data_IF_702347443356
#
_entry.id   IF_702347443356
#
_cell.length_a   1.000
_cell.length_b   1.000
_cell.length_c   1.000
_cell.angle_alpha   90.00
_cell.angle_beta   90.00
_cell.angle_gamma   90.00
#
_symmetry.space_group_name_H-M   'P 1'
#
loop_
_entity.id
_entity.type
_entity.pdbx_description
1 polymer ?
#
# COMPACT_ATOMS: atom_id res chain seq x y z
N UNK A 1 -82.72 -32.77 -35.31
CA UNK A 1 -82.12 -33.34 -34.46
C UNK A 1 -80.96 -32.44 -34.12
N UNK A 2 -81.27 -31.96 -33.32
CA UNK A 2 -79.99 -30.59 -32.74
C UNK A 2 -78.61 -31.15 -32.66
N UNK A 3 -77.52 -30.82 -32.78
CA UNK A 3 -76.04 -31.29 -32.35
C UNK A 3 -75.49 -30.09 -31.72
N UNK A 4 -75.18 -30.33 -30.55
CA UNK A 4 -74.41 -29.31 -29.24
C UNK A 4 -72.77 -29.42 -29.99
N UNK A 5 -72.58 -28.19 -30.28
CA UNK A 5 -71.18 -27.49 -30.00
C UNK A 5 -70.97 -27.44 -28.58
N UNK A 6 -69.38 -27.92 -28.05
CA UNK A 6 -69.71 -27.37 -26.79
C UNK A 6 -67.54 -26.55 -26.80
N UNK A 7 -67.84 -25.68 -26.91
CA UNK A 7 -66.48 -24.47 -27.17
C UNK A 7 -65.58 -24.83 -25.50
N UNK A 8 -64.57 -25.38 -25.70
CA UNK A 8 -64.23 -25.66 -24.04
C UNK A 8 -62.67 -24.38 -24.58
N UNK A 9 -63.13 -23.20 -23.85
CA UNK A 9 -62.01 -22.26 -23.50
C UNK A 9 -60.76 -22.46 -22.78
N UNK A 10 -59.72 -23.24 -23.09
CA UNK A 10 -58.73 -23.23 -22.39
C UNK A 10 -57.66 -21.90 -22.11
N UNK A 11 -58.08 -21.58 -20.47
CA UNK A 11 -57.32 -20.64 -20.02
C UNK A 11 -55.77 -20.69 -19.93
N UNK A 12 -54.79 -20.55 -20.57
CA UNK A 12 -53.44 -20.54 -20.88
C UNK A 12 -52.81 -20.00 -19.52
N UNK A 13 -52.77 -20.31 -18.16
CA UNK A 13 -51.70 -19.69 -16.93
C UNK A 13 -50.52 -19.14 -17.54
N UNK A 14 -49.60 -17.98 -18.49
CA UNK A 14 -48.07 -17.82 -18.41
C UNK A 14 -47.79 -17.96 -16.87
N UNK A 15 -46.95 -18.78 -16.55
CA UNK A 15 -46.30 -18.57 -15.16
C UNK A 15 -45.09 -17.82 -15.93
N UNK A 16 -44.96 -16.37 -15.47
CA UNK A 16 -43.45 -15.35 -15.92
C UNK A 16 -42.70 -15.99 -14.76
N UNK A 17 -41.84 -17.00 -15.07
CA UNK A 17 -40.60 -17.10 -14.19
C UNK A 17 -39.86 -15.72 -14.50
N UNK A 18 -40.12 -14.70 -13.19
CA UNK A 18 -39.24 -13.93 -12.71
C UNK A 18 -37.70 -14.48 -12.47
N UNK A 19 -36.80 -15.17 -13.23
CA UNK A 19 -35.27 -15.45 -13.09
C UNK A 19 -35.06 -14.03 -12.12
N UNK A 20 -34.52 -14.25 -10.76
CA UNK A 20 -34.30 -13.43 -9.59
C UNK A 20 -32.77 -12.72 -10.19
N UNK A 21 -32.56 -11.62 -11.08
CA UNK A 21 -31.15 -12.03 -11.68
C UNK A 21 -30.36 -11.39 -10.30
N UNK A 22 -29.29 -12.57 -10.45
CA UNK A 22 -28.56 -12.75 -9.23
C UNK A 22 -27.69 -11.69 -9.35
N UNK A 23 -27.48 -10.53 -8.15
CA UNK A 23 -26.71 -9.40 -7.87
C UNK A 23 -25.46 -9.75 -8.42
N UNK A 24 -24.53 -8.90 -9.92
CA UNK A 24 -23.35 -9.07 -9.73
C UNK A 24 -22.73 -8.51 -8.39
N UNK A 25 -21.79 -9.70 -8.03
CA UNK A 25 -20.38 -9.91 -6.96
C UNK A 25 -19.54 -8.70 -7.88
N UNK A 26 -18.61 -7.77 -6.50
CA UNK A 26 -17.81 -6.52 -7.18
C UNK A 26 -16.70 -7.43 -6.76
N UNK A 27 -15.79 -7.25 -7.96
CA UNK A 27 -14.60 -8.00 -8.61
C UNK A 27 -13.32 -7.20 -8.02
N UNK A 28 -12.53 -7.19 -7.39
CA UNK A 28 -11.27 -6.77 -6.66
C UNK A 28 -10.00 -7.83 -7.52
N UNK A 29 -8.93 -6.71 -8.61
CA UNK A 29 -8.01 -7.28 -9.09
C UNK A 29 -6.76 -6.50 -8.29
N UNK A 30 -6.08 -7.59 -8.13
CA UNK A 30 -5.11 -7.48 -6.82
C UNK A 30 -3.64 -7.96 -8.12
N UNK A 31 -2.59 -6.93 -8.22
CA UNK A 31 -1.58 -7.61 -9.06
C UNK A 31 -0.69 -7.26 -7.66
N UNK A 32 0.34 -7.98 -7.12
CA UNK A 32 1.40 -7.90 -6.37
C UNK A 32 2.32 -8.80 -6.38
N UNK A 33 3.35 -8.88 -5.42
CA UNK A 33 4.92 -9.49 -5.98
C UNK A 33 4.61 -10.33 -5.06
N UNK A 34 4.22 -12.03 -5.52
CA UNK A 34 4.25 -13.09 -4.47
C UNK A 34 5.89 -13.71 -4.74
N UNK A 35 6.67 -13.44 -5.42
CA UNK A 35 7.44 -13.96 -5.82
C UNK A 35 8.87 -12.80 -6.25
N UNK A 36 9.77 -13.29 -6.03
CA UNK A 36 11.20 -11.74 -6.46
C UNK A 36 11.88 -11.19 -5.58
N UNK A 37 12.23 -10.55 -5.77
CA UNK A 37 13.06 -9.42 -4.31
C UNK A 37 11.89 -8.34 -3.44
N UNK A 38 10.79 -8.17 -3.93
CA UNK A 38 9.59 -7.37 -3.29
C UNK A 38 8.70 -8.61 -2.63
N UNK A 39 8.96 -9.44 -2.49
CA UNK A 39 8.29 -10.90 -1.85
C UNK A 39 7.87 -10.59 -0.78
N UNK A 40 9.11 -10.05 0.00
CA UNK A 40 8.65 -9.68 1.49
C UNK A 40 7.66 -8.64 1.62
N UNK A 41 7.34 -8.02 0.35
CA UNK A 41 6.17 -7.36 0.93
C UNK A 41 5.10 -7.49 0.16
N UNK A 42 5.03 -8.02 -0.98
CA UNK A 42 4.03 -8.84 -1.67
C UNK A 42 2.87 -9.88 -1.14
N UNK A 43 3.76 -11.33 -0.07
CA UNK A 43 2.97 -11.84 -0.06
C UNK A 43 2.03 -10.98 1.86
N UNK A 44 3.00 -10.16 2.33
CA UNK A 44 2.08 -9.42 3.41
C UNK A 44 0.73 -8.70 2.67
N UNK A 45 0.62 -8.13 1.60
CA UNK A 45 -0.88 -7.54 0.77
C UNK A 45 -1.49 -8.45 0.32
N UNK A 46 -0.99 -9.63 -0.05
CA UNK A 46 -2.21 -10.68 -0.27
C UNK A 46 -2.79 -11.05 1.05
N UNK A 47 -1.80 -11.14 1.76
CA UNK A 47 -2.92 -11.81 3.38
C UNK A 47 -3.53 -10.34 4.20
N UNK A 48 -3.15 -9.57 3.73
CA UNK A 48 -4.05 -8.19 4.52
C UNK A 48 -5.28 -8.44 3.75
N UNK A 49 -5.16 -8.51 2.59
CA UNK A 49 -6.43 -8.46 1.52
C UNK A 49 -7.51 -9.74 1.92
N UNK A 50 -6.96 -10.47 1.70
CA UNK A 50 -7.99 -11.72 2.35
C UNK A 50 -8.41 -11.49 3.87
N UNK A 51 -7.66 -10.99 5.03
CA UNK A 51 -8.48 -10.52 6.11
C UNK A 51 -9.03 -9.30 6.33
N UNK A 52 -8.90 -8.23 5.01
CA UNK A 52 -10.00 -7.09 4.70
C UNK A 52 -10.89 -7.62 4.23
N UNK A 53 -11.40 -9.36 3.35
CA UNK A 53 -12.65 -9.55 2.74
C UNK A 53 -13.11 -10.41 4.10
N UNK A 54 -12.58 -11.17 4.42
CA UNK A 54 -13.48 -11.32 5.80
C UNK A 54 -13.73 -10.66 6.87
N UNK A 55 -12.93 -9.90 6.96
CA UNK A 55 -13.51 -8.01 8.06
C UNK A 55 -15.16 -7.91 7.42
N UNK A 56 -15.09 -7.69 5.97
CA UNK A 56 -15.96 -7.00 5.58
C UNK A 56 -16.43 -7.77 4.21
N UNK A 57 -17.32 -9.02 4.31
CA UNK A 57 -17.50 -9.88 3.05
C UNK A 57 -18.19 -9.14 1.88
N UNK A 58 -19.04 -8.35 2.43
CA UNK A 58 -20.23 -7.77 1.57
C UNK A 58 -20.09 -6.61 1.52
N UNK A 59 -20.75 -5.70 0.68
CA UNK A 59 -20.69 -4.44 0.49
C UNK A 59 -21.99 -4.01 -0.37
N UNK A 60 -22.79 -3.18 0.60
CA UNK A 60 -24.53 -3.26 -0.23
C UNK A 60 -25.39 -4.14 -0.51
N UNK A 61 -24.86 -5.31 0.00
CA UNK A 61 -25.30 -6.55 -0.07
C UNK A 61 -25.04 -7.69 -1.84
N UNK A 62 -23.79 -7.10 -2.30
CA UNK A 62 -22.71 -7.55 -2.91
C UNK A 62 -21.67 -8.59 -2.52
N UNK A 63 -21.63 -9.47 -2.79
CA UNK A 63 -20.20 -10.20 -2.26
C UNK A 63 -18.92 -9.92 -3.05
N UNK A 64 -17.86 -9.91 -2.74
CA UNK A 64 -16.76 -9.00 -2.84
C UNK A 64 -15.44 -10.63 -3.72
N UNK A 65 -15.08 -10.91 -4.88
CA UNK A 65 -14.84 -11.64 -5.33
C UNK A 65 -12.72 -11.15 -5.41
N UNK A 66 -12.27 -11.81 -4.96
CA UNK A 66 -10.77 -11.14 -5.25
C UNK A 66 -10.24 -11.98 -6.36
N UNK A 67 -9.48 -11.37 -7.27
CA UNK A 67 -8.28 -12.27 -8.17
C UNK A 67 -7.22 -11.65 -7.68
N UNK A 68 -6.42 -12.72 -7.53
CA UNK A 68 -4.80 -12.06 -7.20
C UNK A 68 -3.59 -12.54 -8.61
N UNK A 69 -2.64 -11.71 -8.60
CA UNK A 69 -1.85 -12.15 -10.18
C UNK A 69 -0.51 -11.91 -9.29
N UNK A 70 0.07 -12.26 -9.45
CA UNK A 70 1.75 -12.76 -8.82
C UNK A 70 2.72 -11.81 -10.13
N UNK A 71 3.45 -10.42 -9.95
CA UNK A 71 4.11 -9.63 -10.87
C UNK A 71 5.43 -9.82 -10.73
N UNK A 72 5.82 -10.91 -10.13
CA UNK A 72 6.93 -11.67 -9.91
C UNK A 72 8.65 -10.43 -9.19
N UNK A 73 7.69 -9.04 -9.22
CA UNK A 73 8.91 -8.20 -8.85
C UNK A 73 9.14 -7.32 -10.14
N UNK A 74 8.15 -7.57 -11.18
CA UNK A 74 8.46 -6.87 -12.78
C UNK A 74 7.32 -5.94 -12.82
N UNK A 75 7.90 -4.84 -13.45
CA UNK A 75 6.71 -3.88 -13.77
C UNK A 75 6.12 -4.25 -15.03
N UNK A 76 7.10 -4.71 -16.14
CA UNK A 76 6.16 -5.34 -17.40
C UNK A 76 5.30 -6.19 -16.95
N UNK A 77 5.41 -7.14 -15.83
CA UNK A 77 4.36 -8.61 -15.30
C UNK A 77 3.59 -7.53 -14.56
N UNK A 78 3.75 -6.70 -14.01
CA UNK A 78 2.49 -5.98 -13.26
C UNK A 78 1.22 -5.43 -14.33
N UNK A 79 1.78 -4.57 -15.56
CA UNK A 79 1.24 -3.71 -16.57
C UNK A 79 0.39 -5.06 -17.22
N UNK A 80 1.04 -6.47 -17.29
CA UNK A 80 0.14 -7.20 -18.06
C UNK A 80 -0.50 -7.99 -17.40
N UNK A 81 -0.63 -8.40 -16.01
CA UNK A 81 -1.61 -8.81 -15.31
C UNK A 81 -2.62 -7.35 -15.10
N UNK A 82 -2.90 -6.30 -15.23
CA UNK A 82 -3.54 -5.12 -15.25
C UNK A 82 -4.48 -5.45 -16.42
N UNK A 83 -3.89 -5.58 -17.43
CA UNK A 83 -4.89 -5.75 -18.56
C UNK A 83 -5.29 -7.09 -18.56
N UNK A 84 -4.87 -7.84 -18.01
CA UNK A 84 -5.30 -9.59 -17.71
C UNK A 84 -6.43 -9.11 -16.90
N UNK A 85 -6.41 -8.37 -15.68
CA UNK A 85 -7.54 -7.94 -14.70
C UNK A 85 -8.89 -7.46 -15.21
N UNK A 86 -8.49 -6.17 -16.25
CA UNK A 86 -9.55 -5.44 -17.01
C UNK A 86 -10.14 -6.09 -18.22
N UNK A 87 -9.40 -6.52 -19.12
CA UNK A 87 -9.83 -7.90 -20.12
C UNK A 87 -10.35 -8.80 -20.36
N UNK A 88 -9.67 -9.32 -19.41
CA UNK A 88 -10.64 -10.82 -19.32
C UNK A 88 -11.27 -11.03 -17.76
N UNK A 89 -10.67 -10.70 -17.10
CA UNK A 89 -11.71 -10.71 -15.50
C UNK A 89 -12.73 -9.84 -14.94
N UNK A 90 -12.39 -8.77 -15.89
CA UNK A 90 -13.35 -7.78 -15.87
C UNK A 90 -13.65 -7.15 -14.30
N UNK A 91 -12.56 -7.02 -13.83
CA UNK A 91 -12.67 -6.61 -12.46
C UNK A 91 -12.98 -4.46 -12.30
N UNK A 92 -13.92 -4.30 -11.23
CA UNK A 92 -13.76 -3.21 -10.90
C UNK A 92 -13.07 -2.09 -10.67
N UNK A 93 -12.39 -2.46 -10.04
CA UNK A 93 -11.13 -2.17 -9.20
C UNK A 93 -9.71 -2.98 -9.25
N UNK A 94 -9.09 -2.22 -9.95
CA UNK A 94 -7.13 -2.48 -9.84
C UNK A 94 -6.65 -2.07 -8.39
N UNK A 95 -5.88 -2.97 -7.80
CA UNK A 95 -5.13 -2.75 -6.47
C UNK A 95 -3.66 -3.21 -6.79
N UNK A 96 -2.69 -2.61 -5.78
CA UNK A 96 -1.34 -3.21 -6.30
C UNK A 96 -0.28 -1.76 -6.73
N UNK A 97 0.76 -2.17 -6.52
CA UNK A 97 1.73 -3.36 -6.41
C UNK A 97 2.47 -2.99 -5.07
N UNK A 98 3.45 -4.15 -4.82
CA UNK A 98 4.75 -4.33 -3.89
C UNK A 98 5.77 -3.21 -4.52
N UNK A 99 5.82 -2.47 -5.37
CA UNK A 99 7.06 -1.94 -5.64
C UNK A 99 6.40 -0.63 -6.31
N UNK A 100 7.08 0.84 -6.34
CA UNK A 100 6.71 1.97 -7.14
C UNK A 100 6.63 1.52 -8.69
N UNK A 101 8.24 1.11 -9.08
CA UNK A 101 7.56 1.22 -10.43
C UNK A 101 6.82 -0.11 -11.06
N UNK A 102 6.55 -0.77 -10.41
CA UNK A 102 5.08 -1.62 -10.43
C UNK A 102 4.16 -1.29 -10.33
N UNK A 103 3.65 -0.58 -9.21
CA UNK A 103 2.43 0.49 -9.11
C UNK A 103 2.05 1.84 -10.28
N UNK A 104 3.44 2.14 -10.63
CA UNK A 104 3.26 3.40 -11.63
C UNK A 104 2.62 2.58 -12.59
N UNK A 105 2.86 1.54 -13.51
CA UNK A 105 3.06 0.40 -14.51
C UNK A 105 1.15 0.04 -14.34
N UNK A 106 0.80 -0.20 -13.16
CA UNK A 106 -0.90 -0.09 -13.20
C UNK A 106 -1.53 0.69 -13.29
N UNK A 107 -0.98 1.85 -12.51
CA UNK A 107 -1.67 3.06 -13.02
C UNK A 107 -2.12 3.48 -14.20
N UNK A 108 -1.22 3.34 -15.36
CA UNK A 108 -1.28 3.48 -16.15
C UNK A 108 -2.34 2.75 -17.33
N UNK A 109 -2.35 1.34 -16.69
CA UNK A 109 -3.70 0.39 -17.24
C UNK A 109 -4.80 1.26 -16.94
N UNK A 110 -5.29 1.02 -15.52
CA UNK A 110 -6.37 1.67 -15.15
C UNK A 110 -6.78 2.78 -15.72
N UNK A 111 -5.81 3.81 -15.93
CA UNK A 111 -6.22 5.15 -16.64
C UNK A 111 -6.81 4.45 -18.17
N UNK A 112 -5.49 4.01 -19.17
CA UNK A 112 -5.78 4.20 -20.26
C UNK A 112 -7.52 3.26 -20.52
N UNK A 113 -8.08 2.40 -19.91
CA UNK A 113 -9.00 1.61 -19.46
C UNK A 113 -10.07 1.83 -18.65
N UNK A 114 -9.94 3.05 -18.47
CA UNK A 114 -10.92 4.15 -17.23
C UNK A 114 -11.51 3.08 -16.06
N UNK A 115 -10.73 2.23 -15.06
CA UNK A 115 -10.47 1.46 -14.11
C UNK A 115 -9.67 1.81 -12.64
N UNK A 116 -10.57 2.64 -11.97
CA UNK A 116 -10.17 3.30 -11.20
C UNK A 116 -8.68 2.08 -9.89
N UNK A 117 -7.66 2.90 -9.56
CA UNK A 117 -6.85 2.10 -9.01
C UNK A 117 -6.90 2.23 -7.49
N UNK A 118 -6.12 1.64 -7.13
CA UNK A 118 -6.07 1.97 -5.44
C UNK A 118 -4.48 1.53 -5.42
N UNK A 119 -3.40 2.25 -4.93
CA UNK A 119 -1.83 2.22 -5.46
C UNK A 119 -1.84 1.64 -3.68
N UNK A 120 -1.37 0.67 -3.63
CA UNK A 120 -0.51 0.13 -2.55
C UNK A 120 1.11 0.25 -2.26
N UNK A 121 1.97 1.11 -3.08
CA UNK A 121 2.98 1.74 -2.85
C UNK A 121 2.97 3.41 -3.20
N UNK A 122 4.02 4.24 -2.35
CA UNK A 122 3.72 5.31 -2.83
C UNK A 122 4.23 5.63 -4.24
N UNK A 123 3.71 6.86 -4.93
CA UNK A 123 3.98 6.95 -6.06
C UNK A 123 3.97 8.10 -6.30
N UNK A 124 4.57 8.99 -7.99
CA UNK A 124 4.39 10.12 -8.22
C UNK A 124 3.77 10.39 -9.50
N UNK A 125 2.74 10.73 -9.93
CA UNK A 125 2.14 10.94 -10.79
C UNK A 125 2.11 12.18 -11.33
N UNK A 126 2.00 12.98 -12.85
CA UNK A 126 1.47 14.17 -13.09
C UNK A 126 0.12 14.36 -12.47
N UNK A 127 -0.08 15.53 -12.54
CA UNK A 127 -1.66 15.57 -12.24
C UNK A 127 -2.85 15.33 -13.22
N UNK A 128 -2.04 15.23 -14.51
CA UNK A 128 -3.08 14.77 -15.47
C UNK A 128 -2.82 13.39 -15.81
N UNK A 129 -2.42 12.51 -15.00
CA UNK A 129 -2.43 11.18 -15.03
C UNK A 129 -2.93 10.54 -14.09
N UNK A 130 -3.44 11.25 -13.41
CA UNK A 130 -3.93 10.64 -11.77
C UNK A 130 -5.23 10.62 -11.54
N UNK A 131 -6.10 10.54 -12.53
CA UNK A 131 -7.49 10.77 -12.51
C UNK A 131 -7.99 9.82 -12.69
N UNK A 132 -7.34 8.34 -11.96
CA UNK A 132 -8.36 7.26 -12.17
C UNK A 132 -7.20 6.55 -10.45
N UNK A 133 -6.69 7.27 -10.15
CA UNK A 133 -5.35 6.53 -9.01
C UNK A 133 -5.53 7.08 -8.05
N UNK A 134 -5.15 6.80 -6.79
CA UNK A 134 -5.35 7.17 -5.32
C UNK A 134 -4.09 6.22 -4.94
N UNK A 135 -3.74 6.42 -3.81
CA UNK A 135 -2.70 5.47 -3.07
C UNK A 135 -2.86 5.47 -1.64
N UNK A 136 -3.16 4.84 -0.86
CA UNK A 136 -3.08 4.11 0.55
C UNK A 136 -2.05 4.43 1.63
N UNK A 137 -0.82 4.35 0.56
CA UNK A 137 0.36 4.60 0.97
C UNK A 137 0.61 5.68 1.53
N UNK A 138 1.22 6.50 2.69
CA UNK A 138 1.76 7.24 3.30
C UNK A 138 2.63 7.83 1.67
N UNK A 139 2.62 9.76 1.56
CA UNK A 139 3.51 10.56 1.12
C UNK A 139 4.71 10.11 1.62
N UNK A 140 5.80 9.73 0.91
CA UNK A 140 7.09 9.80 0.82
C UNK A 140 7.65 11.37 2.04
N UNK A 141 7.28 12.18 1.36
CA UNK A 141 7.47 13.44 1.91
C UNK A 141 7.25 13.49 3.40
N UNK A 142 5.67 13.13 3.95
CA UNK A 142 5.61 13.05 5.72
C UNK A 142 6.40 12.70 5.98
N UNK A 143 7.14 11.19 5.68
CA UNK A 143 7.31 10.71 6.25
C UNK A 143 8.79 10.96 6.80
N UNK A 144 9.61 11.28 5.43
CA UNK A 144 10.93 11.67 5.92
C UNK A 144 10.90 12.89 6.56
N UNK A 145 10.43 13.83 6.42
CA UNK A 145 9.99 15.25 7.16
C UNK A 145 9.93 15.23 8.80
N UNK A 146 9.54 13.90 9.35
CA UNK A 146 9.42 12.95 10.57
C UNK A 146 11.34 12.63 10.61
N UNK A 147 11.71 11.94 9.98
CA UNK A 147 13.03 11.55 10.26
C UNK A 147 13.98 12.60 10.22
N UNK A 148 14.18 13.74 9.38
CA UNK A 148 15.03 14.49 9.24
C UNK A 148 14.46 15.48 10.93
N UNK A 149 13.85 15.64 11.14
CA UNK A 149 13.18 16.16 12.36
C UNK A 149 13.65 15.50 13.36
N UNK A 150 13.66 14.20 13.43
CA UNK A 150 14.66 13.48 14.52
C UNK A 150 15.84 13.34 14.32
N UNK A 151 16.52 13.34 13.07
CA UNK A 151 18.18 13.48 12.93
C UNK A 151 18.62 14.99 13.64
N UNK A 152 17.42 16.33 13.32
CA UNK A 152 17.43 17.69 13.96
C UNK A 152 17.87 17.31 15.59
N UNK A 153 16.96 16.80 15.97
CA UNK A 153 16.89 16.26 17.15
C UNK A 153 18.48 15.71 18.26
N UNK A 154 18.60 14.63 17.05
CA UNK A 154 20.10 14.03 17.57
C UNK A 154 21.14 14.87 17.22
N UNK A 155 21.21 15.87 16.76
CA UNK A 155 22.27 16.82 16.53
C UNK A 155 22.66 16.63 15.30
N UNK A 156 22.65 15.70 14.21
CA UNK A 156 23.01 15.17 13.23
C UNK A 156 23.33 16.41 12.04
N UNK A 157 24.58 16.92 11.72
CA UNK A 157 24.94 17.66 10.38
C UNK A 157 25.31 17.85 9.10
N UNK A 158 25.43 16.20 9.14
CA UNK A 158 25.73 15.97 7.64
C UNK A 158 25.25 14.21 7.67
N UNK A 159 24.29 14.03 6.98
CA UNK A 159 24.05 12.75 6.00
C UNK A 159 24.51 12.54 4.87
N UNK A 160 24.82 10.90 5.19
CA UNK A 160 24.62 9.75 4.06
C UNK A 160 23.46 9.30 3.22
N UNK A 161 23.73 9.55 1.91
CA UNK A 161 22.73 8.62 1.70
C UNK A 161 22.89 7.29 0.63
N UNK A 162 22.45 5.92 1.33
CA UNK A 162 21.97 4.76 0.49
C UNK A 162 20.49 4.46 -0.35
N UNK A 163 20.73 4.00 -1.39
CA UNK A 163 18.56 3.88 -1.84
C UNK A 163 19.24 2.77 -3.11
N UNK A 164 17.66 2.57 -3.37
CA UNK A 164 17.03 1.71 -4.64
C UNK A 164 17.88 2.61 -5.87
N UNK A 165 18.28 1.92 -7.35
CA UNK A 165 18.65 2.89 -8.13
C UNK A 165 17.06 2.99 -8.91
N UNK A 166 16.00 2.87 -8.33
CA UNK A 166 14.87 2.92 -9.22
C UNK A 166 13.76 3.94 -8.84
N UNK A 167 12.58 4.36 -9.10
CA UNK A 167 11.82 5.72 -8.13
C UNK A 167 11.86 5.29 -7.14
N UNK A 168 11.66 4.16 -6.44
CA UNK A 168 11.26 4.32 -5.00
C UNK A 168 12.82 5.17 -4.19
N UNK A 169 13.87 4.53 -4.61
CA UNK A 169 14.94 5.25 -3.99
C UNK A 169 15.36 6.79 -4.46
N UNK A 170 14.18 6.94 -5.86
CA UNK A 170 14.58 8.37 -6.51
C UNK A 170 13.35 9.60 -5.10
N UNK A 171 12.29 8.99 -4.71
CA UNK A 171 11.29 9.34 -4.33
C UNK A 171 11.32 9.32 -2.77
N UNK A 172 12.37 8.92 -1.89
CA UNK A 172 13.19 8.98 -0.72
C UNK A 172 14.00 10.06 -1.10
N UNK A 173 15.04 9.89 -2.05
CA UNK A 173 16.25 11.07 -1.86
C UNK A 173 15.82 12.12 -2.14
N UNK A 174 14.95 12.75 -3.01
CA UNK A 174 14.05 14.01 -3.09
C UNK A 174 13.36 14.23 -2.11
N UNK A 175 12.85 13.55 -1.04
CA UNK A 175 12.65 13.95 0.25
C UNK A 175 13.41 14.23 1.09
N UNK A 176 14.63 13.42 1.10
CA UNK A 176 15.72 13.98 1.81
C UNK A 176 15.80 15.58 1.56
N UNK A 177 16.34 15.70 0.58
CA UNK A 177 16.79 16.67 -0.24
C UNK A 177 16.14 17.81 0.37
N UNK A 178 15.01 17.70 0.14
CA UNK A 178 13.68 18.79 0.48
C UNK A 178 13.61 19.02 1.77
N UNK A 179 14.04 18.28 3.08
CA UNK A 179 13.86 18.46 4.14
C UNK A 179 15.00 18.41 5.00
N UNK A 180 15.98 18.13 4.44
CA UNK A 180 17.52 18.44 4.89
C UNK A 180 17.92 19.73 4.72
N UNK A 181 17.57 20.55 3.75
CA UNK A 181 18.27 21.73 3.60
C UNK A 181 17.64 23.00 4.53
N UNK A 182 15.67 23.28 4.88
CA UNK A 182 15.53 23.70 5.48
C UNK A 182 15.76 23.16 7.28
N UNK A 183 16.00 22.04 7.44
CA UNK A 183 16.98 21.68 8.56
C UNK A 183 18.16 21.91 9.10
N UNK A 184 19.17 22.40 8.43
CA UNK A 184 20.63 22.83 8.38
C UNK A 184 21.41 21.30 8.62
N UNK A 185 20.83 20.52 7.62
CA UNK A 185 21.60 19.12 7.07
C UNK A 185 22.37 18.93 5.91
N UNK A 186 23.45 19.16 5.58
CA UNK A 186 24.26 18.66 4.62
C UNK A 186 24.07 16.92 4.17
N UNK A 187 23.19 16.74 3.13
CA UNK A 187 23.18 15.45 2.10
C UNK A 187 24.73 15.59 1.61
N UNK A 188 25.44 14.84 1.76
CA UNK A 188 27.36 14.60 1.78
C UNK A 188 27.42 13.50 0.65
N UNK A 189 26.58 12.17 0.88
CA UNK A 189 26.35 11.20 -0.34
C UNK A 189 25.53 10.71 -1.09
N UNK A 190 25.05 10.07 -2.16
CA UNK A 190 24.09 9.54 -2.65
C UNK A 190 24.50 8.71 -3.90
N UNK A 191 24.40 7.02 -2.91
CA UNK A 191 24.97 6.09 -3.58
C UNK A 191 23.50 5.19 -3.58
N UNK A 192 23.42 4.18 -4.88
CA UNK A 192 22.80 4.08 -5.29
C UNK A 192 23.06 2.43 -5.51
N UNK A 193 21.66 1.44 -5.41
CA UNK A 193 21.95 -0.17 -5.58
C UNK A 193 20.57 -0.67 -6.36
N UNK A 194 21.24 -1.56 -6.64
CA UNK A 194 20.22 -2.14 -7.34
C UNK A 194 19.20 -3.33 -6.19
N UNK A 195 17.81 -3.54 -6.54
CA UNK A 195 17.43 -4.67 -5.94
C UNK A 195 17.67 -6.18 -5.43
N UNK A 196 18.17 -6.46 -6.86
CA UNK A 196 18.65 -7.46 -6.80
C UNK A 196 20.20 -7.38 -6.32
N UNK A 197 20.93 -6.63 -6.06
CA UNK A 197 22.00 -6.77 -5.94
C UNK A 197 22.61 -8.03 -4.77
N UNK A 198 23.49 -8.16 -4.69
CA UNK A 198 23.65 -8.85 -3.34
C UNK A 198 25.12 -8.50 -2.40
N UNK A 199 25.50 -6.96 -2.77
CA UNK A 199 26.12 -6.61 -2.28
C UNK A 199 26.30 -4.70 -2.60
N UNK A 200 26.42 -4.58 -1.40
CA UNK A 200 26.71 -2.85 -1.56
C UNK A 200 27.74 -2.34 -0.89
N UNK A 201 28.72 -2.96 -0.67
CA UNK A 201 30.25 -3.08 -0.24
C UNK A 201 30.82 -1.42 -0.62
N UNK A 202 30.60 -1.84 -1.91
CA UNK A 202 31.60 -0.30 -2.97
C UNK A 202 30.96 1.19 -2.55
N UNK A 203 29.52 0.96 -2.04
CA UNK A 203 28.81 2.45 -1.78
C UNK A 203 29.12 3.16 -0.44
N UNK A 204 29.18 1.79 0.78
CA UNK A 204 29.34 1.70 1.67
C UNK A 204 30.97 2.50 1.92
N UNK A 205 31.65 1.74 1.77
CA UNK A 205 33.48 2.73 1.50
C UNK A 205 33.33 3.79 1.21
N UNK A 206 32.44 4.34 0.06
CA UNK A 206 32.08 5.59 -0.12
C UNK A 206 31.34 6.68 0.50
N UNK A 207 30.45 6.20 1.69
CA UNK A 207 29.51 6.34 2.74
C UNK A 207 31.24 7.22 3.87
N UNK A 208 31.52 5.52 3.84
CA UNK A 208 32.84 5.72 5.14
C UNK A 208 33.67 7.20 5.10
N UNK A 209 33.86 6.79 3.72
CA UNK A 209 35.05 8.04 3.77
C UNK A 209 34.67 9.79 3.29
N UNK A 210 33.33 9.74 3.24
CA UNK A 210 32.78 10.96 3.80
C UNK A 210 32.51 11.68 4.85
N UNK A 211 32.94 10.38 5.85
CA UNK A 211 32.50 10.54 7.73
C UNK A 211 31.34 11.30 7.57
N UNK A 212 29.64 10.95 7.38
CA UNK A 212 29.20 11.97 7.65
C UNK A 212 28.40 11.41 9.07
N UNK A 213 27.87 12.12 9.79
CA UNK A 213 27.17 11.90 11.27
C UNK A 213 26.09 10.35 11.11
N UNK A 214 25.52 10.91 10.04
CA UNK A 214 24.43 9.25 9.84
C UNK A 214 24.19 8.96 8.41
N UNK A 215 23.33 8.08 8.40
CA UNK A 215 23.28 7.64 7.19
C UNK A 215 21.48 7.16 6.88
N UNK A 216 21.21 7.58 5.85
CA UNK A 216 19.57 7.36 5.48
C UNK A 216 19.69 6.35 4.35
N UNK A 217 18.61 5.44 5.17
CA UNK A 217 18.67 4.12 4.05
C UNK A 217 17.22 4.56 2.83
N UNK A 218 17.49 4.28 1.32
CA UNK A 218 16.14 4.71 1.18
C UNK A 218 16.07 2.75 0.17
N UNK A 219 15.88 1.59 0.27
CA UNK A 219 15.64 1.01 0.12
C UNK A 219 14.35 0.59 0.90
N UNK A 220 13.63 -0.74 0.42
CA UNK A 220 12.75 -1.23 1.33
C UNK A 220 12.69 -3.03 0.85
N UNK A 221 11.99 -3.60 1.79
CA UNK A 221 11.41 -5.42 2.36
C UNK A 221 12.66 -5.32 2.41
N UNK A 222 13.15 -7.07 2.19
CA UNK A 222 14.22 -7.76 2.31
C UNK A 222 15.72 -7.05 2.44
N UNK A 223 15.80 -6.61 0.65
CA UNK A 223 16.78 -5.66 -0.25
C UNK A 223 17.65 -4.86 0.54
N UNK A 224 16.53 -4.37 1.23
CA UNK A 224 16.92 -2.86 2.03
C UNK A 224 17.96 -3.17 3.28
N UNK A 225 18.33 -4.29 4.24
CA UNK A 225 18.96 -4.60 4.76
C UNK A 225 20.22 -4.82 4.32
N UNK A 226 20.52 -4.65 3.34
CA UNK A 226 21.75 -4.73 2.97
C UNK A 226 23.12 -3.63 3.53
N UNK A 227 22.15 -2.55 3.05
CA UNK A 227 22.94 -1.19 3.70
C UNK A 227 23.50 -1.14 5.44
N UNK A 228 22.84 -1.97 6.33
CA UNK A 228 22.86 -2.11 7.42
C UNK A 228 23.79 -2.79 7.82
N UNK A 229 23.94 -4.31 7.18
CA UNK A 229 24.99 -5.15 7.43
C UNK A 229 26.73 -4.36 6.86
N UNK A 230 26.42 -4.02 5.81
CA UNK A 230 27.38 -3.65 5.19
C UNK A 230 28.17 -2.16 6.41
N UNK A 231 26.89 -1.20 6.62
CA UNK A 231 27.73 -0.43 7.79
C UNK A 231 28.50 -0.90 8.86
N UNK A 232 27.36 -2.05 9.62
CA UNK A 232 27.80 -2.47 10.81
C UNK A 232 29.28 -3.53 10.76
N UNK A 233 29.72 -4.18 9.52
CA UNK A 233 30.68 -4.82 9.08
C UNK A 233 32.07 -3.76 8.69
N UNK A 234 31.54 -2.89 8.32
CA UNK A 234 33.14 -1.46 8.34
C UNK A 234 32.81 -0.46 9.41
N UNK A 235 32.05 -0.85 10.44
CA UNK A 235 32.47 -0.27 11.80
C UNK A 235 32.03 1.35 12.05
N UNK A 236 30.61 1.55 11.20
CA UNK A 236 30.02 2.80 11.39
C UNK A 236 29.52 3.06 12.79
N UNK A 237 29.64 4.05 13.37
CA UNK A 237 29.71 4.34 14.31
C UNK A 237 28.43 5.47 14.81
N UNK A 238 27.85 6.36 13.46
CA UNK A 238 26.88 7.16 13.24
C UNK A 238 25.55 6.49 13.46
N UNK A 239 24.65 7.54 13.34
CA UNK A 239 23.23 6.60 13.19
C UNK A 239 22.90 6.44 12.12
N UNK A 240 21.99 5.30 12.18
CA UNK A 240 21.82 4.98 10.64
C UNK A 240 20.02 4.84 10.69
N UNK A 241 19.45 5.48 10.13
CA UNK A 241 18.03 5.93 9.80
C UNK A 241 17.19 5.26 8.50
N UNK A 242 16.00 4.71 9.00
CA UNK A 242 14.92 3.96 7.92
C UNK A 242 14.14 5.08 7.45
N UNK A 243 13.11 4.46 6.76
CA UNK A 243 11.92 4.91 5.89
C UNK A 243 11.01 3.54 6.07
N UNK A 244 9.71 3.81 5.92
CA UNK A 244 8.68 3.03 6.20
C UNK A 244 8.28 1.66 5.50
N UNK A 245 9.08 1.92 3.89
CA UNK A 245 9.38 0.25 3.40
C UNK A 245 10.20 -0.79 4.17
N UNK A 246 11.12 -0.58 5.29
CA UNK A 246 11.27 -1.32 5.46
C UNK A 246 10.96 -2.10 6.84
N UNK A 247 9.84 -1.60 7.69
CA UNK A 247 8.85 -2.49 8.52
C UNK A 247 8.29 -3.75 8.52
N UNK A 248 8.81 -4.46 8.14
CA UNK A 248 8.69 -5.69 8.29
C UNK A 248 9.56 -7.22 8.50
N UNK A 249 8.93 -8.25 8.99
CA UNK A 249 9.60 -9.20 9.59
C UNK A 249 10.94 -9.82 9.18
N UNK A 250 11.00 -9.77 7.86
CA UNK A 250 12.07 -10.07 7.11
C UNK A 250 13.42 -9.05 7.14
N UNK A 251 12.96 -7.70 6.93
CA UNK A 251 13.93 -6.79 7.47
C UNK A 251 14.59 -7.11 8.40
N UNK A 252 13.84 -7.15 9.55
CA UNK A 252 14.15 -7.27 10.97
C UNK A 252 15.38 -8.28 10.59
N UNK A 253 14.69 -9.55 10.46
CA UNK A 253 15.17 -10.93 10.66
C UNK A 253 16.58 -11.01 9.92
N UNK A 254 17.05 -10.75 8.82
CA UNK A 254 17.92 -10.31 7.77
C UNK A 254 18.86 -9.23 8.35
N UNK A 255 18.48 -8.19 9.01
CA UNK A 255 19.67 -6.93 9.32
C UNK A 255 19.91 -7.46 10.98
N UNK A 256 19.14 -8.48 11.29
CA UNK A 256 19.67 -8.66 12.87
C UNK A 256 20.08 -7.38 13.92
N UNK A 257 21.04 -7.57 14.57
CA UNK A 257 21.59 -6.52 15.44
C UNK A 257 21.85 -5.58 14.49
N UNK A 258 22.55 -5.17 13.18
CA UNK A 258 23.09 -4.81 12.43
C UNK A 258 21.78 -3.09 12.14
N UNK A 259 20.83 -3.40 12.48
CA UNK A 259 19.63 -2.58 12.20
C UNK A 259 19.02 -2.08 13.58
N UNK A 260 19.42 -2.77 15.06
CA UNK A 260 19.03 -1.85 16.21
C UNK A 260 19.33 -0.64 16.50
N UNK A 261 18.65 0.39 17.28
CA UNK A 261 18.42 1.44 17.26
C UNK A 261 18.51 2.34 16.29
N UNK A 262 18.16 1.62 15.14
CA UNK A 262 17.61 2.84 13.86
C UNK A 262 16.70 3.39 13.89
N UNK A 263 16.12 4.73 13.48
CA UNK A 263 14.72 5.34 13.91
C UNK A 263 13.85 4.97 12.35
N UNK A 264 13.00 4.81 12.28
CA UNK A 264 11.64 4.84 11.13
C UNK A 264 10.36 5.56 11.28
N UNK A 265 10.06 6.02 10.57
CA UNK A 265 8.77 6.46 10.46
C UNK A 265 8.04 5.54 9.92
N UNK A 266 6.60 5.16 10.81
CA UNK A 266 5.53 4.10 9.68
C UNK A 266 3.88 4.47 10.41
N UNK A 267 3.32 4.07 9.59
CA UNK A 267 1.89 3.78 10.27
C UNK A 267 1.93 3.24 11.53
N UNK A 268 0.74 4.02 12.49
CA UNK A 268 0.51 4.14 13.39
C UNK A 268 0.06 2.17 14.08
N UNK A 269 -0.47 1.35 12.87
CA UNK A 269 -0.85 0.28 13.23
C UNK A 269 0.36 -0.76 13.79
N UNK A 270 1.68 -0.29 13.82
CA UNK A 270 2.73 -0.87 13.86
C UNK A 270 2.83 -0.96 15.39
N UNK A 271 2.36 0.32 15.94
CA UNK A 271 2.67 -0.10 17.45
C UNK A 271 1.41 0.67 18.00
N UNK A 272 0.04 0.05 17.44
CA UNK A 272 -0.98 0.08 18.02
C UNK A 272 -1.44 -0.38 19.42
N UNK A 273 -0.72 -0.97 20.26
CA UNK A 273 -0.78 -1.20 21.59
C UNK A 273 -0.31 -0.21 22.40
N UNK A 274 0.50 0.63 22.06
CA UNK A 274 1.36 1.37 22.50
C UNK A 274 0.72 2.95 22.60
N UNK A 275 -0.03 3.06 21.65
CA UNK A 275 -0.82 4.58 20.93
C UNK A 275 -1.73 5.07 22.41
N UNK A 276 -2.22 6.31 22.60
CA UNK A 276 -2.90 6.44 23.55
C UNK A 276 -4.40 5.92 23.17
N UNK A 277 -5.57 5.42 23.76
CA UNK A 277 -6.98 4.95 23.99
C UNK A 277 -7.53 5.61 22.30
N UNK A 278 -7.49 7.06 22.74
CA UNK A 278 -8.47 8.38 21.70
C UNK A 278 -7.27 8.55 20.67
N UNK A 279 -6.32 7.47 20.23
CA UNK A 279 -5.48 7.78 18.82
C UNK A 279 -6.59 7.07 17.65
N UNK A 280 -7.14 7.99 16.76
CA UNK A 280 -8.14 7.92 15.34
C UNK A 280 -8.28 6.16 15.39
N UNK A 281 -7.11 5.59 14.87
CA UNK A 281 -6.53 4.82 13.82
C UNK A 281 -6.29 3.43 15.08
N UNK A 282 -6.52 3.67 16.00
CA UNK A 282 -6.18 2.69 17.49
C UNK A 282 -7.39 1.53 17.23
N UNK A 283 -8.64 2.06 17.07
CA UNK A 283 -9.63 0.69 17.57
C UNK A 283 -9.52 -0.43 16.03
N UNK A 284 -9.38 0.56 15.00
CA UNK A 284 -9.03 -0.02 13.57
C UNK A 284 -8.01 -1.07 13.37
N UNK A 285 -6.90 -0.31 14.10
CA UNK A 285 -5.73 -1.43 13.86
C UNK A 285 -5.66 -2.77 14.68
N UNK A 286 -6.74 -2.56 15.50
CA UNK A 286 -6.36 -3.74 16.88
C UNK A 286 -7.57 -4.82 15.97
N UNK A 287 -8.51 -3.98 15.19
CA UNK A 287 -9.59 -5.01 14.76
C UNK A 287 -9.27 -5.70 13.33
N UNK A 288 -8.22 -4.91 12.90
CA UNK A 288 -7.55 -5.68 11.61
C UNK A 288 -6.53 -6.79 12.05
N UNK A 289 -5.61 -6.58 13.17
CA UNK A 289 -4.79 -7.26 13.54
C UNK A 289 -5.46 -9.18 13.73
N UNK A 290 -6.65 -8.70 14.57
CA UNK A 290 -7.93 -9.65 14.91
C UNK A 290 -8.21 -10.51 13.89
N UNK A 291 -8.51 -9.67 12.95
CA UNK A 291 -9.11 -10.34 11.61
C UNK A 291 -7.74 -11.13 10.74
N UNK A 292 -6.70 -10.54 10.78
CA UNK A 292 -5.40 -11.42 10.20
C UNK A 292 -4.98 -12.04 10.79
N UNK A 293 -5.34 -12.37 12.57
CA UNK A 293 -4.65 -13.55 13.07
C UNK A 293 -5.77 -15.01 12.56
N UNK A 294 -7.06 -13.89 12.58
CA UNK A 294 -7.92 -15.10 12.46
C UNK A 294 -8.06 -15.95 10.92
N UNK A 295 -7.72 -15.15 10.20
CA UNK A 295 -7.80 -15.78 8.69
C UNK A 295 -6.50 -16.57 8.61
N UNK A 296 -5.04 -15.84 9.06
CA UNK A 296 -3.67 -16.35 8.41
C UNK A 296 -3.12 -17.45 9.12
N UNK A 297 -3.83 -17.78 10.64
CA UNK A 297 -3.18 -18.46 11.83
C UNK A 297 -2.27 -17.86 12.28
N UNK A 298 -1.90 -16.44 12.39
CA UNK A 298 -0.34 -15.50 12.49
C UNK A 298 -0.62 -14.35 12.77
N UNK A 299 0.53 -13.71 13.61
CA UNK A 299 0.23 -12.58 14.00
C UNK A 299 -0.03 -11.57 13.22
N UNK A 300 -0.05 -10.40 12.30
CA UNK A 300 0.35 -9.19 11.51
C UNK A 300 1.44 -8.40 12.37
N UNK A 301 2.40 -8.59 11.34
CA UNK A 301 3.81 -7.89 12.56
C UNK A 301 4.64 -7.17 11.55
N UNK A 302 4.27 -6.43 10.49
CA UNK A 302 4.32 -5.74 9.55
C UNK A 302 3.30 -4.68 8.71
N UNK A 303 3.63 -3.79 7.96
CA UNK A 303 2.99 -2.56 7.76
C UNK A 303 2.33 -2.59 6.18
N UNK A 304 2.59 -3.95 5.39
CA UNK A 304 2.45 -4.08 4.31
C UNK A 304 0.69 -5.02 4.34
N UNK A 305 0.25 -5.81 5.02
CA UNK A 305 -0.64 -6.41 5.17
C UNK A 305 -1.95 -5.29 5.60
N UNK A 306 -1.46 -4.29 6.37
CA UNK A 306 -2.34 -3.22 6.83
C UNK A 306 -2.76 -2.27 5.84
N UNK A 307 -1.40 -1.64 4.92
CA UNK A 307 -1.69 -1.38 3.31
C UNK A 307 -2.99 -1.88 2.51
N UNK A 308 -3.21 -2.63 2.22
CA UNK A 308 -4.11 -3.80 1.24
C UNK A 308 -5.61 -3.56 2.40
N UNK A 309 -5.33 -3.64 3.42
CA UNK A 309 -6.96 -3.22 4.64
C UNK A 309 -7.42 -2.20 4.34
N UNK A 310 -6.59 -1.51 4.43
CA UNK A 310 -6.79 -0.17 4.04
C UNK A 310 -7.34 0.14 2.97
N UNK A 311 -6.53 0.00 1.71
CA UNK A 311 -6.83 -0.06 0.42
C UNK A 311 -8.47 -0.53 0.34
N UNK A 312 -9.10 -1.52 0.49
CA UNK A 312 -9.83 -2.41 1.03
C UNK A 312 -11.49 -1.29 1.22
N UNK A 313 -11.18 -1.21 2.68
CA UNK A 313 -11.51 0.14 3.43
C UNK A 313 -12.26 0.76 2.46
N UNK A 314 -11.13 1.78 2.10
CA UNK A 314 -11.26 2.86 1.03
C UNK A 314 -12.41 2.39 -0.02
N UNK A 315 -12.12 1.27 -0.66
CA UNK A 315 -12.66 0.67 -1.51
C UNK A 315 -14.14 0.43 -1.03
N UNK A 316 -14.43 0.06 -0.41
CA UNK A 316 -15.65 -0.60 0.64
C UNK A 316 -16.58 0.49 0.67
N UNK A 317 -16.07 2.10 1.19
CA UNK A 317 -16.89 2.78 1.49
C UNK A 317 -17.40 3.62 0.18
N UNK A 318 -16.51 3.53 -0.93
CA UNK A 318 -16.88 4.08 -1.89
C UNK A 318 -17.77 3.33 -2.96
N UNK A 319 -17.51 2.07 -2.84
CA UNK A 319 -18.28 0.88 -3.58
C UNK A 319 -20.18 0.83 -3.32
N UNK A 320 -19.82 1.25 -1.86
CA UNK A 320 -21.39 1.87 -0.96
C UNK A 320 -22.30 2.38 -1.81
N UNK A 321 -21.15 3.52 -1.57
CA UNK A 321 -21.76 4.85 -2.62
C UNK A 321 -22.48 4.54 -4.21
N UNK A 322 -21.35 4.18 -4.79
CA UNK A 322 -21.57 3.75 -6.28
C UNK A 322 -22.49 2.96 -5.99
N UNK A 323 -23.08 2.04 -5.48
CA UNK A 323 -24.71 0.98 -5.55
C UNK A 323 -25.39 1.77 -4.86
N UNK A 324 -25.45 2.53 -3.98
CA UNK A 324 -26.61 3.69 -3.50
C UNK A 324 -26.71 4.50 -4.59
N UNK A 325 -26.19 4.85 -5.28
CA UNK A 325 -26.40 5.51 -7.10
C UNK A 325 -27.00 4.87 -8.07
N UNK A 326 -27.63 3.26 -7.74
CA UNK A 326 -27.96 2.24 -8.85
C UNK A 326 -26.47 1.73 -10.02
N UNK A 327 -25.56 2.39 -9.66
CA UNK A 327 -24.44 2.06 -10.66
C UNK A 327 -24.22 0.24 -10.32
N UNK A 328 -24.26 -0.17 -11.48
CA UNK A 328 -24.22 -1.74 -11.59
C UNK A 328 -22.88 -2.34 -11.81
N UNK A 329 -22.34 -3.38 -10.84
CA UNK A 329 -20.78 -3.80 -11.10
C UNK A 329 -20.62 -3.86 -12.72
N UNK A 330 -19.40 -4.38 -12.71
CA UNK A 330 -19.27 -4.91 -14.09
C UNK A 330 -18.98 -3.76 -15.51
N UNK A 331 -19.94 -2.58 -15.35
CA UNK A 331 -19.82 -1.57 -16.35
C UNK A 331 -18.90 -0.52 -15.95
N UNK A 332 -18.91 -0.01 -17.10
CA UNK A 332 -18.16 1.20 -16.92
C UNK A 332 -18.64 2.15 -16.31
N UNK A 333 -19.73 2.46 -16.36
CA UNK A 333 -20.50 3.07 -15.56
C UNK A 333 -20.59 3.25 -13.80
N UNK A 334 -19.99 1.72 -13.54
CA UNK A 334 -19.67 1.98 -11.80
C UNK A 334 -18.52 2.07 -11.75
N UNK A 335 -17.36 1.69 -12.72
CA UNK A 335 -16.13 2.25 -12.58
C UNK A 335 -15.91 3.77 -12.49
N UNK A 336 -16.77 4.80 -13.24
CA UNK A 336 -16.48 5.66 -13.40
C UNK A 336 -17.55 6.51 -11.90
N UNK A 337 -18.41 5.88 -11.33
CA UNK A 337 -19.21 6.17 -10.31
C UNK A 337 -18.16 5.77 -9.13
N UNK A 338 -17.47 4.24 -9.01
CA UNK A 338 -16.01 4.16 -7.91
C UNK A 338 -15.49 5.44 -7.79
N UNK A 339 -14.49 5.63 -9.24
CA UNK A 339 -13.17 6.52 -9.16
C UNK A 339 -14.31 7.75 -8.66
N UNK A 340 -15.08 8.70 -8.93
CA UNK A 340 -15.83 9.85 -8.55
C UNK A 340 -16.24 8.93 -6.77
N UNK A 341 -16.47 8.31 -6.45
CA UNK A 341 -16.56 8.02 -4.91
C UNK A 341 -15.31 7.76 -4.09
N UNK A 342 -14.36 7.32 -4.99
CA UNK A 342 -13.06 7.20 -4.17
C UNK A 342 -12.52 8.48 -4.10
N UNK A 343 -12.74 9.98 -5.28
CA UNK A 343 -12.31 11.05 -5.29
C UNK A 343 -12.74 11.86 -4.25
N UNK A 344 -14.08 11.58 -3.76
CA UNK A 344 -14.65 11.81 -2.67
C UNK A 344 -15.02 11.36 -1.58
N UNK A 345 -13.98 10.70 -0.86
CA UNK A 345 -13.88 9.65 0.26
C UNK A 345 -13.89 10.49 1.32
N UNK A 346 -14.13 10.72 2.41
CA UNK A 346 -13.80 11.69 3.80
C UNK A 346 -13.74 11.08 5.12
N UNK A 347 -13.15 10.94 5.39
CA UNK A 347 -12.73 10.58 6.98
C UNK A 347 -12.89 8.95 7.35
N UNK A 348 -12.79 8.72 6.30
CA UNK A 348 -12.73 6.88 6.15
C UNK A 348 -11.00 6.35 7.03
N UNK A 349 -11.35 6.31 8.25
CA UNK A 349 -10.64 6.01 9.57
C UNK A 349 -10.17 4.02 8.78
N UNK A 350 -8.41 4.18 8.48
CA UNK A 350 -8.10 3.04 8.81
C UNK A 350 -6.75 2.64 9.76
N UNK A 351 -5.92 1.78 9.01
CA UNK A 351 -5.06 1.16 10.27
C UNK A 351 -3.87 2.19 10.79
N UNK A 352 -3.32 2.71 9.21
CA UNK A 352 -2.47 3.81 8.80
C UNK A 352 -2.77 5.23 8.77
N UNK A 353 -4.38 5.30 9.18
CA UNK A 353 -4.44 7.27 8.86
C UNK A 353 -6.03 7.61 8.51
N UNK A 354 -6.44 8.35 8.41
CA UNK A 354 -7.67 8.80 8.23
C UNK A 354 -7.82 9.49 6.65
N UNK A 355 -8.55 9.11 5.75
CA UNK A 355 -8.10 8.92 4.54
C UNK A 355 -9.61 10.27 3.77
N UNK A 356 -8.63 10.72 3.35
CA UNK A 356 -9.63 12.10 2.72
C UNK A 356 -8.99 12.22 0.82
N UNK A 357 -9.55 12.06 0.24
CA UNK A 357 -9.15 11.88 -1.23
C UNK A 357 -9.98 13.09 -1.74
N UNK A 358 -9.47 13.86 -2.60
CA UNK A 358 -9.33 15.22 -3.77
C UNK A 358 -8.81 14.57 -5.38
N UNK A 359 -9.94 14.90 -6.32
CA UNK A 359 -9.36 15.10 -7.06
C UNK A 359 -8.31 15.58 -7.47
N UNK A 360 -7.12 15.23 -8.74
CA UNK A 360 -5.54 15.58 -8.50
C UNK A 360 -4.75 15.33 -7.37
N UNK A 361 -5.11 14.64 -6.18
CA UNK A 361 -4.29 13.99 -5.39
C UNK A 361 -4.34 12.89 -5.20
N UNK A 362 -3.32 12.06 -5.34
CA UNK A 362 -2.67 11.09 -5.05
C UNK A 362 -2.95 10.47 -3.72
N UNK A 363 -2.82 11.60 -2.77
CA UNK A 363 -2.53 10.89 -1.09
C UNK A 363 -3.99 11.33 -0.46
N UNK A 364 -4.30 10.35 0.93
CA UNK A 364 -5.46 11.25 1.01
C UNK A 364 -5.48 11.24 2.88
N UNK A 365 -4.30 11.23 2.83
CA UNK A 365 -3.55 10.99 4.35
C UNK A 365 -2.96 12.38 4.86
N UNK A 366 -2.92 12.96 6.08
CA UNK A 366 -2.09 13.66 6.97
C UNK A 366 -1.07 13.22 8.18
N UNK A 367 -0.72 14.18 9.10
CA UNK A 367 0.10 13.88 10.14
C UNK A 367 -0.18 13.12 10.81
N UNK A 368 -1.78 12.61 11.09
CA UNK A 368 -2.41 11.21 12.28
C UNK A 368 -1.83 10.34 11.47
N UNK A 369 -1.29 9.84 10.04
CA UNK A 369 -0.42 8.51 9.42
C UNK A 369 0.49 8.28 10.04
N UNK A 370 1.48 8.95 10.75
CA UNK A 370 2.81 8.69 10.85
C UNK A 370 3.13 9.06 12.51
N UNK A 371 3.89 7.55 12.47
CA UNK A 371 4.61 7.65 14.08
C UNK A 371 6.32 7.18 13.60
N UNK A 372 6.73 8.03 15.06
CA UNK A 372 8.70 7.33 14.93
C UNK A 372 8.62 6.22 16.10
N UNK A 373 9.29 5.08 15.14
CA UNK A 373 9.25 3.86 15.88
C UNK A 373 11.21 3.68 15.87
N UNK A 374 11.75 2.61 17.09
CA UNK A 374 12.99 2.91 16.84
C UNK A 374 12.57 1.22 16.83
N UNK A 375 13.95 0.91 16.13
CA UNK A 375 14.10 -0.83 16.44
C UNK A 375 14.99 -1.30 18.03
N UNK A 376 14.39 -2.25 18.82
CA UNK A 376 14.70 -2.14 20.08
C UNK A 376 15.27 -3.95 20.23
N UNK A 377 15.91 -4.57 19.86
CA UNK A 377 16.26 -6.33 19.90
C UNK A 377 15.20 -7.28 19.47
N UNK A 378 14.73 -6.26 17.49
CA UNK A 378 13.82 -6.96 16.99
C UNK A 378 12.66 -6.24 16.79
N UNK A 379 11.92 -5.66 18.35
CA UNK A 379 10.49 -5.34 18.50
C UNK A 379 10.68 -3.32 18.20
N UNK A 380 9.68 -3.16 17.74
CA UNK A 380 9.32 -1.78 17.30
C UNK A 380 9.08 -1.12 17.99
N UNK A 381 8.97 0.04 18.72
CA UNK A 381 8.96 0.80 19.60
C UNK A 381 8.81 2.12 19.55
N UNK A 382 7.22 2.65 20.18
CA UNK A 382 6.87 3.90 20.17
C UNK A 382 7.86 4.57 20.62
N UNK A 383 7.96 6.26 19.82
CA UNK A 383 9.20 7.11 20.05
C UNK A 383 8.11 8.31 20.47
N UNK A 384 8.66 8.94 21.21
CA UNK A 384 7.84 10.39 21.46
C UNK A 384 8.02 12.09 20.15
#
# INVERSE_FOLDING_TARGET
>A
MKALVRLAIGAAVAIAFTAAATAADLKVGLSVSLSGPNSSLGVPYAKGMQAAIAFRPEIGGRKVQLIVLDDGSDPSNAGRNARKLVEEEKVDILMGSSGVPATIAISQVGRESKTPMIGLSPISLPPAESDWTVTVAQPPQLMIDAVVQRMKRDGVKTVGYIGFSDAWGDLVYNSLMKAAEPAGIKVVTNERYARADASVTGQVLKIVAARPDAVMTGGSGTPGALPYLALAERGFKGNVYGQHGLINPDFVRVAGASANNTFMPTGPVIVAEQLPAEYPTKKIALDFRSAFQKVNNAPSTDAFSAYSFDGYLVFADAAARALAAKAEPGTPAFRAALRDAIFSTKEVVGTHGVYNFKPGNLYGVDERARVIVKLDKGQWKLVP
#
